data_IF_958867389833
#
_entry.id   IF_958867389833
#
_cell.length_a   1.000
_cell.length_b   1.000
_cell.length_c   1.000
_cell.angle_alpha   90.00
_cell.angle_beta   90.00
_cell.angle_gamma   90.00
#
_symmetry.space_group_name_H-M   'P 1'
#
loop_
_entity.id
_entity.type
_entity.pdbx_description
1 polymer ?
#
# COMPACT_ATOMS: atom_id res chain seq x y z
N UNK A 1 -12.55 7.80 -7.70
CA UNK A 1 -11.61 8.00 -6.41
C UNK A 1 -12.21 7.45 -5.37
N UNK A 2 -11.66 6.48 -4.54
CA UNK A 2 -12.64 5.47 -3.80
C UNK A 2 -11.54 6.56 -2.77
N UNK A 3 -12.84 7.42 -1.93
CA UNK A 3 -12.96 8.15 -0.76
C UNK A 3 -13.07 7.49 0.61
N UNK A 4 -13.30 5.97 0.31
CA UNK A 4 -13.23 5.57 1.70
C UNK A 4 -11.72 5.06 2.19
N UNK A 5 -11.01 4.73 1.03
CA UNK A 5 -9.68 4.45 1.40
C UNK A 5 -8.85 5.46 1.87
N UNK A 6 -8.98 6.45 1.31
CA UNK A 6 -8.37 7.92 1.11
C UNK A 6 -8.55 8.33 3.31
N UNK A 7 -10.04 8.38 3.56
CA UNK A 7 -10.43 8.55 4.93
C UNK A 7 -9.87 7.40 5.85
N UNK A 8 -9.24 6.54 5.55
CA UNK A 8 -8.92 5.47 6.32
C UNK A 8 -7.76 5.45 6.52
N UNK A 9 -7.08 5.69 5.32
CA UNK A 9 -5.45 6.33 5.24
C UNK A 9 -5.21 7.33 5.95
N UNK A 10 -6.14 8.23 6.51
CA UNK A 10 -5.74 9.87 6.93
C UNK A 10 -5.86 9.38 8.44
N UNK A 11 -7.00 8.67 8.70
CA UNK A 11 -7.11 8.36 9.77
C UNK A 11 -5.98 7.71 10.99
N UNK A 12 -5.82 7.14 9.90
CA UNK A 12 -4.43 5.89 10.69
C UNK A 12 -2.98 6.81 10.43
N UNK A 13 -3.17 7.73 9.66
CA UNK A 13 -2.35 8.33 9.72
C UNK A 13 -1.74 9.30 11.06
N UNK A 14 -3.49 10.11 11.40
CA UNK A 14 -3.47 10.75 12.42
C UNK A 14 -3.51 9.85 13.92
N UNK A 15 -3.29 8.77 13.81
CA UNK A 15 -3.03 8.04 15.22
C UNK A 15 -1.68 7.53 14.93
N UNK A 16 -0.06 7.73 14.51
CA UNK A 16 0.61 7.50 14.41
C UNK A 16 1.12 6.25 14.16
N UNK A 17 0.12 5.25 13.39
CA UNK A 17 0.18 3.97 12.74
C UNK A 17 1.35 3.60 12.11
N UNK A 18 2.02 2.48 12.24
CA UNK A 18 3.25 2.40 11.04
C UNK A 18 2.74 2.29 9.66
N UNK A 19 3.43 2.03 8.89
CA UNK A 19 3.18 2.28 7.20
C UNK A 19 2.72 0.76 6.94
N UNK A 20 3.58 -0.15 7.34
CA UNK A 20 3.38 -1.56 7.37
C UNK A 20 1.91 -2.07 7.82
N UNK A 21 1.78 -1.31 8.77
CA UNK A 21 0.06 -1.52 9.59
C UNK A 21 -1.13 -0.80 8.69
N UNK A 22 -0.46 0.42 8.06
CA UNK A 22 -1.49 0.83 7.09
C UNK A 22 -1.58 0.53 5.60
N UNK A 23 -0.46 -0.44 5.35
CA UNK A 23 -0.85 -0.95 4.05
C UNK A 23 -1.20 -2.25 4.30
N UNK A 24 -1.22 -2.85 5.44
CA UNK A 24 -1.73 -4.31 5.62
C UNK A 24 -3.56 -3.79 5.60
N UNK A 25 -3.45 -2.91 6.66
CA UNK A 25 -5.47 -2.68 6.61
C UNK A 25 -6.14 -2.59 5.14
N UNK A 26 -5.22 -1.55 4.92
CA UNK A 26 -5.87 -0.91 3.01
C UNK A 26 -6.26 -2.07 2.39
N UNK A 27 -5.10 -3.03 2.48
CA UNK A 27 -5.29 -3.84 1.38
C UNK A 27 -6.24 -5.02 2.05
N UNK A 28 -6.50 -5.39 2.95
CA UNK A 28 -7.87 -6.07 4.10
C UNK A 28 -9.31 -5.92 3.39
N UNK A 29 -8.99 -4.20 3.48
CA UNK A 29 -10.39 -3.45 3.08
C UNK A 29 -10.58 -3.30 1.71
N UNK A 30 -10.18 -3.38 1.21
CA UNK A 30 -10.33 -3.45 -0.69
C UNK A 30 -10.10 -5.02 -1.01
N UNK A 31 -9.82 -5.89 -0.28
CA UNK A 31 -9.43 -7.25 -0.38
C UNK A 31 -8.65 -7.56 -1.52
N UNK A 32 -7.33 -6.65 -1.56
CA UNK A 32 -6.37 -7.17 -2.20
C UNK A 32 -5.41 -7.61 -1.21
N UNK A 33 -4.87 -8.93 -2.26
CA UNK A 33 -3.72 -9.05 -1.78
C UNK A 33 -2.41 -9.24 -2.05
N UNK A 34 -1.13 -9.02 -1.68
CA UNK A 34 0.20 -8.63 -1.95
C UNK A 34 0.99 -9.40 -3.27
N UNK A 35 0.21 -10.36 -3.65
CA UNK A 35 0.30 -11.38 -4.88
C UNK A 35 -0.11 -10.15 -6.12
N UNK A 36 -1.58 -9.40 -5.40
CA UNK A 36 -1.82 -9.39 -6.71
C UNK A 36 -1.13 -7.51 -6.98
N UNK A 37 -0.67 -6.86 -6.15
CA UNK A 37 0.49 -5.85 -6.21
C UNK A 37 1.63 -6.48 -7.14
N UNK A 38 2.30 -7.67 -6.81
CA UNK A 38 3.38 -7.92 -7.49
C UNK A 38 3.41 -8.27 -8.97
N UNK A 39 2.00 -9.08 -8.79
CA UNK A 39 1.44 -9.05 -10.89
C UNK A 39 1.51 -8.03 -11.39
N UNK A 40 0.68 -6.62 -10.71
CA UNK A 40 0.20 -5.54 -11.35
C UNK A 40 1.88 -4.71 -11.79
N UNK A 41 2.74 -5.03 -10.82
CA UNK A 41 3.79 -4.61 -10.61
C UNK A 41 5.05 -5.12 -11.55
N UNK A 42 5.01 -6.21 -11.69
CA UNK A 42 5.91 -6.99 -12.57
C UNK A 42 7.09 -7.70 -11.80
N UNK A 43 7.08 -7.72 -10.43
CA UNK A 43 7.85 -7.81 -9.63
C UNK A 43 7.61 -8.94 -8.25
N UNK A 44 8.72 -9.76 -8.45
CA UNK A 44 8.52 -10.96 -6.98
C UNK A 44 8.02 -10.80 -6.27
N UNK A 45 7.19 -11.46 -5.41
CA UNK A 45 6.35 -11.14 -4.36
C UNK A 45 6.93 -10.71 -3.08
N UNK A 46 8.40 -11.16 -2.98
CA UNK A 46 9.09 -11.23 -1.68
C UNK A 46 9.49 -9.31 -1.84
N UNK A 47 9.65 -9.09 -2.85
CA UNK A 47 9.96 -7.72 -3.47
C UNK A 47 9.15 -6.74 -2.94
N UNK A 48 7.85 -6.76 -3.03
CA UNK A 48 6.62 -6.26 -2.44
C UNK A 48 6.74 -5.90 -1.10
N UNK A 49 7.02 -7.62 -0.67
CA UNK A 49 6.77 -7.44 1.12
C UNK A 49 7.71 -6.48 2.10
N UNK A 50 9.20 -6.51 1.37
CA UNK A 50 10.70 -5.96 1.90
C UNK A 50 9.74 -4.20 1.99
N UNK A 51 9.18 -4.28 0.71
CA UNK A 51 8.58 -2.16 0.13
C UNK A 51 7.98 -2.40 1.80
N UNK A 52 6.93 -3.32 1.65
CA UNK A 52 5.56 -2.54 2.17
C UNK A 52 5.92 -2.84 3.77
N UNK A 53 6.74 -3.54 4.35
CA UNK A 53 7.05 -4.12 5.94
C UNK A 53 8.56 -2.87 6.07
N UNK A 54 8.76 -1.60 5.04
CA UNK A 54 9.89 -0.84 5.28
C UNK A 54 11.06 -1.56 5.37
N UNK A 55 11.56 -2.67 4.85
CA UNK A 55 12.87 -3.07 4.61
C UNK A 55 13.55 -2.63 3.50
N UNK A 56 13.12 -1.70 2.75
CA UNK A 56 13.62 -1.87 1.38
C UNK A 56 12.70 -0.36 1.20
N UNK A 57 13.19 0.45 0.15
CA UNK A 57 12.48 1.67 -0.27
C UNK A 57 11.58 1.21 -1.19
N UNK A 58 10.53 1.57 -1.47
CA UNK A 58 9.71 1.60 -2.23
C UNK A 58 9.80 2.10 -3.86
N UNK A 59 9.53 1.62 -4.64
CA UNK A 59 9.79 2.47 -5.94
C UNK A 59 8.24 3.08 -7.11
N UNK A 60 8.74 3.79 -7.95
CA UNK A 60 7.51 4.13 -8.50
C UNK A 60 6.30 3.35 -8.94
N UNK A 61 6.83 2.54 -9.60
CA UNK A 61 5.98 0.97 -10.55
C UNK A 61 5.32 0.41 -8.78
N UNK A 62 5.62 0.39 -7.50
CA UNK A 62 5.48 -0.34 -6.72
C UNK A 62 4.21 0.50 -6.43
N UNK A 63 4.57 1.84 -5.96
CA UNK A 63 3.62 3.00 -5.52
C UNK A 63 2.28 3.07 -6.39
N UNK A 64 2.86 2.99 -7.87
CA UNK A 64 1.66 3.11 -8.76
C UNK A 64 0.76 1.69 -8.64
N UNK A 65 1.60 0.81 -8.72
CA UNK A 65 0.56 -0.66 -8.80
C UNK A 65 -0.48 -0.42 -7.15
N UNK A 66 0.22 -0.12 -6.24
CA UNK A 66 -0.48 0.17 -5.01
C UNK A 66 -2.10 0.96 -4.93
N UNK A 67 -1.79 1.99 -5.66
CA UNK A 67 -2.31 3.15 -6.17
C UNK A 67 -3.55 2.76 -7.15
N UNK A 68 -3.58 2.03 -7.89
CA UNK A 68 -4.41 1.62 -8.66
C UNK A 68 -5.33 0.32 -8.16
N UNK A 69 -5.04 -0.28 -7.46
CA UNK A 69 -5.56 -1.28 -6.75
C UNK A 69 -6.08 -0.70 -5.38
N UNK A 70 -5.63 0.34 -4.58
CA UNK A 70 -6.18 0.13 -3.58
C UNK A 70 -7.06 1.72 -3.53
N UNK A 71 -6.93 2.56 -4.75
CA UNK A 71 -7.32 4.06 -5.34
C UNK A 71 -6.75 5.15 -4.67
N UNK A 72 -5.65 4.61 -3.89
CA UNK A 72 -4.45 5.67 -2.85
C UNK A 72 -2.88 5.19 -2.54
N UNK A 73 -1.95 5.85 -3.09
CA UNK A 73 -0.90 5.81 -2.77
C UNK A 73 -0.64 5.55 -0.96
N UNK A 74 -0.34 4.54 -0.77
CA UNK A 74 0.22 4.43 0.92
C UNK A 74 0.91 5.25 1.35
N UNK A 75 1.94 5.56 0.72
CA UNK A 75 3.47 6.08 1.11
C UNK A 75 2.77 7.63 0.84
N UNK A 76 1.52 8.21 0.38
CA UNK A 76 1.37 9.75 0.41
C UNK A 76 1.67 10.51 1.68
N UNK A 77 2.45 11.35 1.84
CA UNK A 77 2.65 12.24 2.54
C UNK A 77 3.78 11.32 3.89
N UNK A 78 4.04 10.43 3.42
CA UNK A 78 5.40 10.21 4.33
C UNK A 78 6.61 10.07 3.86
#
# INVERSE_FOLDING_TARGET
MDTKSKEIHTFLKQRNVKLSDIIHLLCQYNNVKLKDVAIRAGLPRERIYMMASGQRPVNEVVRQAFKELLGIDPWEGN
#
